data_IF_178389771992
#
_entry.id   IF_178389771992
#
_cell.length_a   1.000
_cell.length_b   1.000
_cell.length_c   1.000
_cell.angle_alpha   90.00
_cell.angle_beta   90.00
_cell.angle_gamma   90.00
#
_symmetry.space_group_name_H-M   'P 1'
#
loop_
_entity.id
_entity.type
_entity.pdbx_description
1 polymer ?
#
# COMPACT_ATOMS: atom_id res chain seq x y z
N UNK A 1 21.38 -23.77 27.17
CA UNK A 1 20.06 -24.31 26.76
C UNK A 1 19.40 -24.10 25.40
N UNK A 2 19.55 -25.03 24.41
CA UNK A 2 18.76 -24.99 22.98
C UNK A 2 17.12 -25.24 23.03
N UNK A 3 16.39 -24.39 22.71
CA UNK A 3 15.10 -24.48 22.63
C UNK A 3 14.73 -25.67 21.52
N UNK A 4 14.04 -27.16 21.69
CA UNK A 4 13.73 -27.77 21.31
C UNK A 4 13.39 -27.90 20.15
N UNK A 5 13.97 -28.20 18.59
CA UNK A 5 13.77 -27.80 17.34
C UNK A 5 12.39 -28.94 16.51
N UNK A 6 11.82 -29.94 17.61
CA UNK A 6 11.38 -31.22 17.43
C UNK A 6 9.64 -31.53 17.69
N UNK A 7 9.08 -30.03 17.57
CA UNK A 7 7.38 -29.97 17.33
C UNK A 7 6.87 -29.68 16.68
N UNK A 8 7.84 -29.21 15.55
CA UNK A 8 7.68 -28.62 13.87
C UNK A 8 7.70 -30.22 13.34
N UNK A 9 6.75 -31.21 12.52
CA UNK A 9 7.47 -32.28 12.01
C UNK A 9 7.45 -31.27 10.70
N UNK A 10 8.99 -31.71 10.10
CA UNK A 10 9.01 -30.74 8.62
C UNK A 10 8.48 -31.08 7.99
N UNK A 11 7.54 -30.33 7.18
CA UNK A 11 6.22 -31.03 6.19
C UNK A 11 7.80 -30.69 5.09
N UNK A 12 7.62 -32.27 4.33
CA UNK A 12 8.69 -32.07 3.21
C UNK A 12 7.79 -31.78 1.60
N UNK A 13 7.65 -30.58 2.06
CA UNK A 13 7.09 -29.97 0.22
C UNK A 13 8.32 -30.36 -0.15
N UNK A 14 7.86 -31.26 -1.35
CA UNK A 14 9.02 -31.42 -2.40
C UNK A 14 9.33 -29.92 -2.59
N UNK A 15 10.80 -30.34 -3.31
CA UNK A 15 11.38 -28.60 -3.39
C UNK A 15 10.58 -27.61 -4.98
N UNK A 16 9.45 -28.40 -5.36
CA UNK A 16 8.95 -27.68 -6.53
C UNK A 16 7.92 -27.13 -5.58
N UNK A 17 6.95 -27.76 -4.34
CA UNK A 17 6.23 -27.08 -3.43
C UNK A 17 6.63 -26.27 -3.09
N UNK A 18 7.85 -26.40 -2.79
CA UNK A 18 8.36 -25.52 -1.53
C UNK A 18 8.67 -24.00 -2.10
N UNK A 19 9.17 -24.42 -3.54
CA UNK A 19 9.41 -23.23 -4.87
C UNK A 19 8.21 -22.48 -4.96
N UNK A 20 7.41 -23.19 -5.41
CA UNK A 20 6.34 -22.44 -5.46
C UNK A 20 5.54 -22.38 -4.38
N UNK A 21 5.06 -22.66 -3.26
CA UNK A 21 5.07 -21.75 -1.87
C UNK A 21 5.76 -20.15 -1.67
N UNK A 22 7.06 -20.71 -1.99
CA UNK A 22 7.86 -19.46 -1.50
C UNK A 22 7.59 -18.31 -2.79
N UNK A 23 8.33 -18.88 -4.09
CA UNK A 23 8.08 -17.99 -5.05
C UNK A 23 6.29 -17.15 -5.35
N UNK A 24 5.34 -17.57 -4.61
CA UNK A 24 4.05 -17.04 -5.06
C UNK A 24 3.84 -16.51 -3.44
N UNK A 25 4.40 -16.64 -2.60
CA UNK A 25 4.24 -15.86 -1.54
C UNK A 25 4.97 -14.28 -1.90
N UNK A 26 5.94 -13.95 -2.14
CA UNK A 26 6.57 -12.85 -2.91
C UNK A 26 5.83 -13.13 -4.86
N UNK A 27 4.69 -12.61 -4.34
CA UNK A 27 4.12 -12.61 -6.32
C UNK A 27 5.21 -12.14 -7.01
N UNK A 28 5.60 -12.54 -8.21
CA UNK A 28 6.13 -12.48 -9.36
C UNK A 28 5.44 -11.01 -9.95
N UNK A 29 5.74 -9.68 -10.21
CA UNK A 29 5.46 -8.68 -10.76
C UNK A 29 4.68 -8.75 -12.36
N UNK A 30 4.84 -10.09 -12.79
CA UNK A 30 4.30 -10.37 -14.04
C UNK A 30 2.59 -10.61 -13.88
N UNK A 31 2.46 -11.77 -12.84
CA UNK A 31 1.03 -12.16 -12.45
C UNK A 31 0.24 -11.10 -12.00
N UNK A 32 1.10 -9.78 -11.61
CA UNK A 32 0.11 -9.00 -11.03
C UNK A 32 0.03 -7.69 -12.25
N UNK A 33 0.49 -7.37 -12.75
CA UNK A 33 -0.16 -6.57 -14.18
C UNK A 33 -0.88 -7.29 -14.99
N UNK A 34 -1.91 -8.53 -14.60
CA UNK A 34 -2.96 -8.96 -14.99
C UNK A 34 -4.42 -8.66 -14.11
N UNK A 35 -4.05 -8.10 -13.07
CA UNK A 35 -5.16 -7.99 -12.24
C UNK A 35 -7.17 -7.30 -13.42
N UNK A 36 -6.38 -6.62 -14.26
CA UNK A 36 -7.05 -6.36 -15.50
C UNK A 36 -7.70 -7.24 -16.62
N UNK A 37 -6.98 -8.40 -16.46
CA UNK A 37 -7.67 -9.50 -17.01
C UNK A 37 -7.99 -10.80 -16.84
N UNK A 38 -7.35 -11.07 -15.72
CA UNK A 38 -7.18 -12.31 -14.68
C UNK A 38 -6.94 -12.03 -13.47
N UNK A 39 -8.00 -11.48 -12.63
CA UNK A 39 -7.50 -11.28 -11.29
C UNK A 39 -7.61 -12.61 -10.77
N UNK A 40 -7.51 -12.78 -9.15
CA UNK A 40 -7.93 -14.17 -8.35
C UNK A 40 -9.44 -14.44 -8.05
N UNK A 41 -9.89 -15.55 -8.72
CA UNK A 41 -11.59 -16.02 -8.33
C UNK A 41 -11.57 -15.78 -6.88
N UNK A 42 -12.36 -14.72 -6.86
CA UNK A 42 -13.08 -14.91 -5.33
C UNK A 42 -14.72 -15.11 -5.22
N UNK A 43 -14.54 -16.17 -4.33
CA UNK A 43 -15.64 -16.57 -3.70
C UNK A 43 -16.35 -16.30 -2.67
N UNK A 44 -17.79 -16.39 -2.09
CA UNK A 44 -18.53 -15.85 -1.28
C UNK A 44 -18.68 -17.50 -0.08
N UNK A 45 -17.92 -17.86 1.35
CA UNK A 45 -18.14 -18.71 2.03
C UNK A 45 -19.57 -18.56 2.33
N UNK A 46 -19.77 -20.22 3.11
CA UNK A 46 -20.89 -20.32 3.84
C UNK A 46 -21.14 -18.53 4.95
N UNK A 47 -20.22 -18.01 5.40
CA UNK A 47 -20.44 -17.00 6.25
C UNK A 47 -21.23 -15.78 5.50
N UNK A 48 -20.86 -15.64 4.01
CA UNK A 48 -20.85 -14.03 3.36
C UNK A 48 -19.59 -13.87 3.20
N UNK A 49 -18.60 -14.24 3.49
CA UNK A 49 -17.12 -13.50 3.32
C UNK A 49 -16.40 -14.07 2.07
N UNK A 50 -15.55 -12.96 1.30
CA UNK A 50 -14.63 -13.43 0.18
C UNK A 50 -13.88 -13.79 0.81
N UNK A 51 -13.22 -15.10 -0.23
CA UNK A 51 -11.66 -15.74 0.04
C UNK A 51 -11.59 -15.97 -1.51
N UNK A 52 -10.22 -16.33 -1.41
CA UNK A 52 -9.79 -16.73 -2.71
C UNK A 52 -9.72 -18.47 -2.57
N UNK A 53 -10.70 -18.73 -4.37
CA UNK A 53 -11.02 -20.17 -4.06
C UNK A 53 -9.56 -21.14 -4.58
N UNK A 54 -8.70 -20.33 -5.54
CA UNK A 54 -7.87 -21.13 -5.50
C UNK A 54 -6.37 -20.93 -4.70
N UNK A 55 -6.49 -20.20 -3.97
CA UNK A 55 -5.76 -20.43 -2.65
C UNK A 55 -6.27 -21.79 -1.38
N UNK A 56 -7.18 -21.58 -1.45
CA UNK A 56 -7.51 -22.81 -0.31
C UNK A 56 -7.44 -23.91 -1.36
N UNK A 57 -7.35 -23.89 -2.53
CA UNK A 57 -7.24 -25.47 -2.78
C UNK A 57 -5.76 -26.08 -3.32
N UNK A 58 -4.65 -24.68 -3.19
CA UNK A 58 -3.61 -25.23 -3.07
C UNK A 58 -3.12 -25.46 -2.00
N UNK A 59 -3.70 -24.77 -0.94
CA UNK A 59 -2.88 -25.62 0.36
C UNK A 59 -4.04 -26.42 1.15
N UNK A 60 -5.18 -27.05 0.85
CA UNK A 60 -6.17 -28.27 1.29
C UNK A 60 -4.99 -29.61 1.53
N UNK A 61 -4.29 -29.94 0.76
CA UNK A 61 -3.34 -31.25 0.92
C UNK A 61 -2.22 -30.70 2.26
N UNK A 62 -1.86 -29.72 2.67
CA UNK A 62 -1.01 -30.00 3.41
C UNK A 62 -1.86 -29.52 5.09
N UNK A 63 -3.68 -29.72 5.35
CA UNK A 63 -4.14 -29.30 6.04
C UNK A 63 -3.56 -28.44 7.58
N UNK A 64 -3.35 -27.28 7.04
CA UNK A 64 -2.78 -26.01 8.27
C UNK A 64 -3.76 -25.23 8.00
N UNK A 65 -3.85 -24.99 9.24
CA UNK A 65 -4.70 -23.19 9.54
C UNK A 65 -4.07 -21.82 8.42
N UNK A 66 -5.36 -21.73 7.66
CA UNK A 66 -4.93 -20.89 6.45
C UNK A 66 -5.31 -19.40 6.79
N UNK A 67 -5.93 -19.53 8.17
CA UNK A 67 -6.61 -17.68 8.31
C UNK A 67 -5.70 -16.66 8.43
N UNK A 68 -4.44 -16.95 8.84
CA UNK A 68 -3.72 -15.96 8.53
C UNK A 68 -3.56 -15.80 7.66
N UNK A 69 -2.91 -16.65 6.96
CA UNK A 69 -2.37 -16.44 5.28
C UNK A 69 -2.91 -16.05 4.49
N UNK A 70 -4.20 -16.79 4.27
CA UNK A 70 -5.56 -15.61 3.58
C UNK A 70 -5.61 -14.52 3.92
N UNK A 71 -5.81 -13.79 5.35
CA UNK A 71 -5.36 -12.76 5.47
C UNK A 71 -4.43 -11.86 5.08
N UNK A 72 -3.57 -12.25 5.40
CA UNK A 72 -2.33 -11.32 4.37
C UNK A 72 -2.21 -11.04 3.06
N UNK A 73 -2.37 -13.12 2.57
CA UNK A 73 -2.59 -12.68 0.79
C UNK A 73 -3.97 -11.43 0.34
N UNK A 74 -4.77 -11.53 1.23
CA UNK A 74 -5.98 -10.57 0.70
C UNK A 74 -6.03 -9.33 0.83
N UNK A 75 -4.82 -8.62 2.07
CA UNK A 75 -3.95 -7.57 2.48
C UNK A 75 -3.08 -7.29 0.88
N UNK A 76 -2.64 -8.26 0.78
CA UNK A 76 -1.66 -7.82 -0.36
C UNK A 76 -2.35 -7.53 -1.58
N UNK A 77 -3.11 -8.34 -1.75
CA UNK A 77 -3.78 -8.26 -3.41
C UNK A 77 -4.76 -7.17 -3.35
N UNK A 78 -5.21 -6.62 -2.10
CA UNK A 78 -5.68 -5.10 -1.95
C UNK A 78 -4.78 -4.09 -2.15
N UNK A 79 -3.57 -4.37 -1.30
CA UNK A 79 -3.11 -3.06 -1.54
C UNK A 79 -2.30 -2.46 -2.75
N UNK A 80 -2.06 -3.84 -3.92
CA UNK A 80 -1.66 -3.81 -5.22
C UNK A 80 -2.60 -3.12 -5.70
N UNK A 81 -3.74 -4.13 -5.91
CA UNK A 81 -5.39 -3.24 -6.64
C UNK A 81 -5.60 -1.56 -6.19
N UNK A 82 -5.34 -1.03 -4.93
CA UNK A 82 -4.73 0.14 -4.46
C UNK A 82 -4.11 0.97 -5.40
N UNK A 83 -3.11 0.49 -5.67
CA UNK A 83 -1.67 0.80 -6.05
C UNK A 83 -1.57 0.99 -7.77
N UNK A 84 -2.39 0.28 -8.19
CA UNK A 84 -2.62 0.23 -9.70
C UNK A 84 -3.70 1.01 -10.01
N UNK A 85 -5.07 1.43 -9.16
CA UNK A 85 -6.01 2.12 -9.08
C UNK A 85 -5.31 3.79 -8.97
N UNK A 86 -4.63 3.96 -8.16
CA UNK A 86 -3.84 5.50 -7.81
C UNK A 86 -3.01 5.47 -9.41
N UNK A 87 -2.38 4.77 -9.63
CA UNK A 87 -1.60 5.08 -10.75
C UNK A 87 -2.30 5.42 -11.57
N UNK A 88 -2.73 4.53 -12.18
CA UNK A 88 -4.15 4.75 -13.22
C UNK A 88 -4.77 6.46 -12.93
N UNK A 89 -5.05 6.49 -11.71
CA UNK A 89 -5.92 8.01 -11.71
C UNK A 89 -4.85 8.88 -11.91
N UNK A 90 -3.80 8.61 -11.02
CA UNK A 90 -2.72 9.75 -11.34
C UNK A 90 -2.18 9.93 -12.88
N UNK A 91 -2.16 8.94 -13.73
CA UNK A 91 -1.51 9.31 -15.22
C UNK A 91 -2.71 9.84 -16.34
N UNK A 92 -4.26 10.17 -15.30
CA UNK A 92 -5.35 10.56 -16.16
C UNK A 92 -5.09 12.49 -15.99
N UNK A 93 -3.71 12.48 -15.02
CA UNK A 93 -3.39 13.82 -14.73
C UNK A 93 -2.00 14.34 -14.82
N UNK A 94 -1.25 13.53 -15.71
CA UNK A 94 0.05 13.33 -16.21
C UNK A 94 0.99 13.45 -14.60
N UNK A 95 0.64 12.70 -14.01
CA UNK A 95 1.25 12.90 -12.81
C UNK A 95 1.36 10.98 -11.76
N UNK A 96 2.25 11.12 -11.23
CA UNK A 96 2.57 9.74 -11.07
C UNK A 96 1.74 9.63 -9.49
N UNK A 97 1.28 8.29 -8.62
CA UNK A 97 0.81 8.29 -7.42
C UNK A 97 1.68 9.29 -5.99
N UNK A 98 3.16 9.04 -6.13
CA UNK A 98 3.91 9.82 -5.10
C UNK A 98 3.92 10.95 -4.83
N UNK A 99 3.65 11.52 -6.91
CA UNK A 99 3.59 13.53 -7.18
C UNK A 99 2.45 13.36 -6.64
N UNK A 100 1.36 13.18 -6.58
CA UNK A 100 0.51 13.46 -6.26
C UNK A 100 0.12 13.38 -4.85
N UNK A 101 0.95 11.96 -3.96
CA UNK A 101 1.18 12.35 -2.60
C UNK A 101 1.09 13.12 -1.80
N UNK A 102 2.43 13.88 -2.41
CA UNK A 102 3.25 15.02 -2.10
C UNK A 102 2.37 16.07 -2.68
N UNK A 103 1.77 16.57 -3.54
CA UNK A 103 0.75 17.52 -3.76
C UNK A 103 -0.26 17.57 -2.80
N UNK A 104 -0.81 16.54 -2.15
CA UNK A 104 -2.02 16.38 -1.62
C UNK A 104 -1.86 16.38 -0.62
N UNK A 105 -0.91 16.15 -0.14
CA UNK A 105 -0.02 16.35 1.65
C UNK A 105 0.16 18.18 1.65
N UNK A 106 0.61 18.47 1.12
CA UNK A 106 1.20 19.92 0.90
C UNK A 106 -0.36 20.74 0.64
N UNK A 107 -1.28 20.46 0.23
CA UNK A 107 -2.29 20.85 -0.06
C UNK A 107 -3.03 21.33 1.51
N UNK A 108 -3.25 19.97 2.05
CA UNK A 108 -4.18 20.29 3.33
C UNK A 108 -3.38 20.09 4.28
N UNK A 109 -2.31 20.16 4.52
CA UNK A 109 -0.84 20.23 5.62
C UNK A 109 -0.25 21.91 5.81
N UNK A 110 0.00 22.35 4.65
CA UNK A 110 0.67 23.60 3.99
C UNK A 110 1.94 22.88 3.93
N UNK A 111 3.17 23.76 4.03
CA UNK A 111 4.48 23.37 3.60
C UNK A 111 4.66 22.67 4.47
N UNK A 112 5.53 21.70 4.40
CA UNK A 112 6.11 20.41 5.03
C UNK A 112 7.59 19.92 4.93
N UNK A 113 8.15 19.51 6.37
CA UNK A 113 9.89 19.47 5.78
C UNK A 113 9.62 18.37 5.28
N UNK A 114 10.98 18.06 4.34
CA UNK A 114 10.83 16.15 3.18
C UNK A 114 11.06 15.52 4.05
N UNK A 115 11.35 15.12 5.89
CA UNK A 115 11.31 14.36 5.98
C UNK A 115 9.83 13.92 6.59
N UNK A 116 8.72 14.92 6.66
CA UNK A 116 8.31 14.79 7.53
C UNK A 116 6.76 14.27 6.05
N UNK A 117 7.10 14.96 5.24
CA UNK A 117 6.35 14.25 4.10
C UNK A 117 7.08 12.55 3.46
N UNK A 118 8.34 12.06 4.06
CA UNK A 118 8.84 10.91 3.72
C UNK A 118 7.81 10.05 4.75
N UNK A 119 7.69 10.24 6.32
CA UNK A 119 7.13 9.54 7.01
C UNK A 119 5.63 9.02 6.96
N UNK A 120 4.85 10.67 6.18
CA UNK A 120 3.12 10.69 6.28
C UNK A 120 2.89 9.83 5.00
N UNK A 121 3.95 10.04 4.30
CA UNK A 121 3.91 8.93 2.69
C UNK A 121 4.31 7.48 2.69
N UNK A 122 4.98 7.11 3.76
CA UNK A 122 5.37 6.06 4.29
C UNK A 122 6.56 5.59 2.95
N UNK A 123 7.18 6.58 2.50
CA UNK A 123 8.15 6.64 1.37
C UNK A 123 9.99 7.27 2.31
N UNK A 124 10.87 6.90 1.73
CA UNK A 124 12.37 6.76 1.92
C UNK A 124 12.74 8.26 1.20
N UNK A 125 13.40 8.92 2.68
CA UNK A 125 13.93 10.13 1.83
C UNK A 125 14.38 10.43 0.95
N UNK A 126 15.27 9.60 0.21
CA UNK A 126 15.84 9.06 -1.33
C UNK A 126 14.45 9.58 -2.25
N UNK A 127 13.84 8.79 -1.96
CA UNK A 127 12.01 9.22 -2.82
C UNK A 127 11.18 10.26 -2.66
N UNK A 128 11.35 10.55 -1.43
CA UNK A 128 10.80 12.45 -1.52
C UNK A 128 11.87 13.24 -2.35
N UNK A 129 12.70 13.63 -1.93
CA UNK A 129 13.75 14.38 -2.87
C UNK A 129 13.52 14.39 -4.10
N UNK A 130 13.04 13.14 -4.81
CA UNK A 130 13.53 12.69 -6.01
C UNK A 130 11.84 13.28 -6.42
N UNK A 131 11.02 12.89 -6.14
CA UNK A 131 10.08 13.51 -6.51
C UNK A 131 9.50 14.44 -6.20
N UNK A 132 10.03 15.62 -5.01
CA UNK A 132 9.80 17.03 -4.98
C UNK A 132 10.98 17.72 -6.36
N UNK A 133 11.91 17.17 -6.64
CA UNK A 133 12.34 18.07 -7.90
C UNK A 133 12.09 17.51 -9.11
N UNK A 134 11.21 16.42 -9.12
CA UNK A 134 10.35 16.71 -10.39
C UNK A 134 9.03 17.87 -10.69
N UNK A 135 8.60 17.89 -9.38
CA UNK A 135 7.53 18.61 -9.07
C UNK A 135 8.06 20.20 -8.88
N UNK A 136 9.23 20.18 -8.67
CA UNK A 136 9.66 21.73 -8.61
C UNK A 136 10.66 22.14 -9.98
N UNK A 137 10.83 21.07 -10.54
CA UNK A 137 10.96 21.18 -12.36
C UNK A 137 9.91 21.69 -12.83
N UNK A 138 8.45 20.77 -12.69
CA UNK A 138 7.11 20.78 -13.16
C UNK A 138 6.42 22.49 -12.70
N UNK A 139 7.33 23.52 -12.09
CA UNK A 139 6.68 24.64 -11.36
C UNK A 139 5.40 24.45 -10.39
N UNK A 140 5.30 23.02 -9.83
CA UNK A 140 4.06 22.82 -8.91
C UNK A 140 4.30 22.91 -7.34
N UNK A 141 5.79 22.65 -7.32
CA UNK A 141 6.16 22.80 -5.66
C UNK A 141 7.45 24.05 -6.22
N UNK A 142 7.93 24.43 -4.34
CA UNK A 142 9.18 24.92 -4.49
C UNK A 142 9.63 24.26 -2.81
N UNK A 143 10.83 24.90 -2.85
CA UNK A 143 11.75 24.56 -1.49
C UNK A 143 12.07 25.71 -0.70
N UNK A 144 11.28 25.96 0.52
CA UNK A 144 11.63 26.81 1.08
C UNK A 144 12.34 26.53 2.67
N UNK A 145 13.63 27.64 3.42
CA UNK A 145 13.94 27.59 4.52
C UNK A 145 13.56 26.95 5.49
N UNK A 146 13.66 26.18 6.14
CA UNK A 146 12.93 26.14 7.29
C UNK A 146 13.42 26.98 8.31
N UNK A 147 12.50 27.82 9.10
CA UNK A 147 12.47 28.37 9.98
C UNK A 147 12.87 28.56 11.42
N UNK A 148 12.89 27.01 11.77
CA UNK A 148 13.22 26.47 12.93
C UNK A 148 14.38 25.71 12.54
N UNK A 149 14.93 25.13 11.56
CA UNK A 149 16.18 24.18 11.64
C UNK A 149 16.86 24.84 9.80
N UNK A 150 18.05 25.91 10.02
CA UNK A 150 19.02 25.68 8.88
C UNK A 150 19.22 24.99 8.23
N UNK A 151 19.07 23.63 8.51
CA UNK A 151 19.49 22.24 8.03
C UNK A 151 18.61 21.93 7.50
N UNK A 152 17.17 22.17 7.61
CA UNK A 152 16.10 21.16 6.89
C UNK A 152 15.99 22.03 5.27
N UNK A 153 14.75 21.76 5.06
CA UNK A 153 14.19 22.37 3.86
C UNK A 153 12.55 21.99 3.85
N UNK A 154 11.58 22.78 3.43
CA UNK A 154 10.43 22.10 3.47
C UNK A 154 9.48 22.46 1.98
N UNK A 155 9.18 21.71 1.63
CA UNK A 155 8.30 21.90 0.31
C UNK A 155 6.83 23.06 0.39
N UNK A 156 7.04 23.74 -0.40
CA UNK A 156 5.75 23.81 -0.74
C UNK A 156 5.03 24.41 -1.58
N UNK A 157 3.63 24.23 -2.01
CA UNK A 157 2.64 24.67 -3.03
C UNK A 157 3.51 26.24 -3.97
N UNK A 158 3.35 26.40 -5.10
CA UNK A 158 3.03 27.49 -5.79
C UNK A 158 1.93 27.88 -6.36
N UNK A 159 1.77 28.75 -6.43
CA UNK A 159 0.27 29.10 -7.06
C UNK A 159 -0.26 28.04 -7.83
N UNK A 160 0.86 28.03 -8.96
CA UNK A 160 0.34 26.79 -9.93
C UNK A 160 0.37 25.37 -9.52
N UNK A 161 1.09 24.87 -8.50
CA UNK A 161 0.68 23.37 -7.68
C UNK A 161 -0.65 23.94 -7.08
N UNK A 162 -1.02 24.62 -6.71
CA UNK A 162 -2.61 24.91 -5.67
C UNK A 162 -3.58 25.07 -6.32
N UNK A 163 -3.52 25.46 -7.83
CA UNK A 163 -4.75 25.19 -8.81
C UNK A 163 -4.83 24.17 -9.06
N UNK A 164 -3.80 23.47 -9.62
CA UNK A 164 -3.68 22.04 -10.37
C UNK A 164 -3.95 21.34 -9.25
N UNK A 165 -3.45 21.46 -8.01
CA UNK A 165 -4.05 20.26 -6.82
C UNK A 165 -5.31 20.25 -6.35
N UNK A 166 -6.20 21.89 -6.33
CA UNK A 166 -7.43 21.74 -6.12
C UNK A 166 -8.74 21.49 -7.26
N UNK A 167 -8.17 21.51 -8.51
CA UNK A 167 -9.32 20.79 -9.18
C UNK A 167 -9.52 19.39 -9.30
N UNK A 168 -8.17 18.53 -8.53
CA UNK A 168 -7.82 17.26 -8.72
C UNK A 168 -8.59 16.61 -7.63
N UNK A 169 -8.53 17.63 -6.30
CA UNK A 169 -8.41 17.26 -5.05
C UNK A 169 -9.69 16.09 -4.86
N UNK A 170 -11.14 17.30 -5.47
CA UNK A 170 -12.54 16.87 -5.20
C UNK A 170 -12.58 15.35 -6.15
N UNK A 171 -12.36 14.85 -7.16
CA UNK A 171 -12.22 13.87 -8.06
C UNK A 171 -11.78 12.59 -7.19
N UNK A 172 -10.58 13.29 -6.74
CA UNK A 172 -9.86 12.17 -5.85
C UNK A 172 -10.33 11.91 -4.52
N UNK A 173 -11.11 12.34 -4.07
CA UNK A 173 -12.06 12.42 -2.83
C UNK A 173 -12.98 11.44 -2.98
N UNK A 174 -13.84 11.76 -3.99
CA UNK A 174 -15.06 10.96 -4.32
C UNK A 174 -14.46 9.53 -4.96
N UNK A 175 -13.25 9.37 -6.03
CA UNK A 175 -12.87 8.09 -5.77
C UNK A 175 -12.83 7.11 -4.41
N UNK A 176 -12.09 7.36 -3.99
CA UNK A 176 -11.90 6.60 -2.33
C UNK A 176 -13.26 6.11 -2.01
N UNK A 177 -14.40 7.04 -2.11
CA UNK A 177 -15.79 6.90 -1.97
C UNK A 177 -16.28 5.93 -2.52
N UNK A 178 -15.96 5.39 -3.56
CA UNK A 178 -16.48 4.50 -4.68
C UNK A 178 -15.69 3.61 -4.33
N UNK A 179 -14.63 3.45 -4.14
CA UNK A 179 -13.56 2.16 -3.65
C UNK A 179 -14.07 1.48 -2.45
N UNK A 180 -14.98 2.07 -1.56
CA UNK A 180 -15.30 1.41 -0.42
C UNK A 180 -16.77 1.04 -0.95
N UNK A 181 -17.53 1.48 -1.97
CA UNK A 181 -18.87 0.73 -2.15
C UNK A 181 -19.12 -0.23 -1.74
N UNK A 182 -20.08 -0.25 -0.55
CA UNK A 182 -21.10 -1.81 -0.03
C UNK A 182 -20.29 -2.03 1.04
N UNK A 183 -19.19 -1.19 1.85
CA UNK A 183 -18.94 -1.60 2.73
C UNK A 183 -19.49 -0.85 3.95
N UNK A 184 -20.07 -1.54 4.99
CA UNK A 184 -20.47 -0.91 6.48
C UNK A 184 -19.82 0.03 7.14
N UNK A 185 -20.25 0.83 7.90
CA UNK A 185 -18.84 1.49 8.62
C UNK A 185 -18.58 0.79 9.82
N UNK A 186 -18.83 -0.36 9.87
CA UNK A 186 -18.32 -1.17 10.82
C UNK A 186 -17.14 -1.71 10.17
N UNK A 187 -17.36 -2.49 8.88
CA UNK A 187 -16.48 -3.14 8.03
C UNK A 187 -15.57 -1.87 7.59
N UNK A 188 -15.40 -0.56 7.65
CA UNK A 188 -14.32 0.77 7.38
C UNK A 188 -13.61 0.55 8.73
N UNK A 189 -14.06 0.80 9.26
CA UNK A 189 -13.58 0.41 11.31
C UNK A 189 -12.59 -0.30 11.56
N UNK A 190 -13.51 -1.85 11.21
CA UNK A 190 -12.11 -3.14 11.28
C UNK A 190 -11.60 -2.92 10.07
N UNK A 191 -11.92 -2.36 9.92
CA UNK A 191 -10.26 -2.61 7.89
C UNK A 191 -9.29 -1.49 8.56
N UNK A 192 -9.57 -0.37 9.18
CA UNK A 192 -8.26 0.82 9.34
C UNK A 192 -8.38 -0.15 10.85
N UNK A 193 -8.73 -0.73 11.71
CA UNK A 193 -7.96 -1.13 12.80
C UNK A 193 -7.00 -2.53 12.60
N UNK A 194 -7.60 -3.30 12.16
CA UNK A 194 -7.02 -4.41 11.15
C UNK A 194 -5.50 -3.94 10.41
N UNK A 195 -5.50 -3.26 9.93
CA UNK A 195 -4.36 -2.50 8.78
C UNK A 195 -3.69 -2.11 9.95
N UNK A 196 -3.30 -1.03 11.31
CA UNK A 196 -3.17 -0.69 12.23
C UNK A 196 -2.55 -1.59 12.93
N UNK A 197 -3.48 -2.51 13.17
CA UNK A 197 -2.82 -3.30 14.04
C UNK A 197 -1.45 -4.47 13.00
N UNK A 198 -1.94 -4.41 12.09
CA UNK A 198 -0.56 -5.30 11.27
C UNK A 198 0.51 -3.84 11.06
N UNK A 199 0.53 -2.86 11.00
CA UNK A 199 1.98 -1.83 11.29
C UNK A 199 2.39 -1.90 12.61
N UNK A 200 1.19 -1.85 13.54
CA UNK A 200 2.09 -2.58 15.33
C UNK A 200 3.19 -3.37 15.45
N UNK A 201 2.31 -4.62 14.75
CA UNK A 201 3.12 -6.13 14.54
C UNK A 201 4.34 -6.02 14.09
N UNK A 202 4.39 -5.45 12.88
CA UNK A 202 5.72 -4.95 11.95
C UNK A 202 6.57 -4.35 12.92
N UNK A 203 6.08 -3.22 13.36
CA UNK A 203 7.70 -2.41 13.89
C UNK A 203 7.71 -2.94 15.18
N UNK A 204 7.08 -3.69 15.98
CA UNK A 204 7.82 -4.91 16.81
C UNK A 204 8.50 -5.96 16.39
N UNK A 205 8.28 -6.87 15.16
CA UNK A 205 9.33 -7.76 14.55
C UNK A 205 10.42 -6.95 14.23
N UNK A 206 10.81 -5.29 13.44
CA UNK A 206 11.23 -4.60 12.68
C UNK A 206 12.33 -4.31 14.28
N UNK A 207 12.05 -4.60 15.36
CA UNK A 207 12.72 -3.93 16.46
C UNK A 207 12.78 -2.47 16.69
N UNK A 208 11.64 -2.19 16.03
CA UNK A 208 11.24 -0.60 16.37
C UNK A 208 9.79 -0.32 17.58
#
# INVERSE_FOLDING_TARGET
MSVDDHRLGRITCGPILYSVIMNRFNMNTDELKDLSKAGPEVVTDEKGLLYMKRFRDLFDPLKVDLAPIEALAALRYAGKAMHLLQERWGAKHDLSEGRLGVLFRLFRCGDLPLGELADDLAMTPRNITGLVDHLERDGLVERVPDADDRRSVRARLTAAGRERIDGIWKEGFDHQHELVKGMTETDLAQLRHLCLLLVENARKELGK
#
